data_IF_538173306880
#
_entry.id   IF_538173306880
#
_cell.length_a   1.000
_cell.length_b   1.000
_cell.length_c   1.000
_cell.angle_alpha   90.00
_cell.angle_beta   90.00
_cell.angle_gamma   90.00
#
_symmetry.space_group_name_H-M   'P 1'
#
loop_
_entity.id
_entity.type
_entity.pdbx_description
1 polymer ?
#
# COMPACT_ATOMS: atom_id res chain seq x y z
N UNK A 1 -6.74 -25.14 10.90
CA UNK A 1 -7.69 -24.81 9.50
C UNK A 1 -7.35 -23.70 9.15
N UNK A 2 -6.60 -24.11 7.79
CA UNK A 2 -6.41 -22.45 6.96
C UNK A 2 -7.30 -21.92 6.31
N UNK A 3 -8.36 -20.67 6.61
CA UNK A 3 -9.29 -20.29 6.08
C UNK A 3 -8.68 -20.03 4.66
N UNK A 4 -8.81 -20.17 3.17
CA UNK A 4 -8.23 -19.75 2.05
C UNK A 4 -9.01 -17.95 2.09
N UNK A 5 -8.50 -17.04 2.01
CA UNK A 5 -8.76 -15.78 1.61
C UNK A 5 -9.57 -15.98 0.00
N UNK A 6 -10.62 -16.07 -0.07
CA UNK A 6 -11.27 -16.18 -1.17
C UNK A 6 -10.73 -14.80 -2.07
N UNK A 7 -10.20 -15.45 -3.14
CA UNK A 7 -9.60 -14.80 -4.46
C UNK A 7 -10.01 -13.72 -4.81
N UNK A 8 -9.02 -12.37 -4.63
CA UNK A 8 -9.96 -11.12 -5.36
C UNK A 8 -9.97 -11.15 -6.70
N UNK A 9 -10.90 -10.90 -7.02
CA UNK A 9 -11.87 -10.80 -8.28
C UNK A 9 -10.68 -10.46 -9.58
N UNK A 10 -10.84 -10.94 -11.14
CA UNK A 10 -9.72 -10.36 -11.35
C UNK A 10 -9.77 -9.28 -12.42
N UNK A 11 -9.02 -7.96 -11.73
CA UNK A 11 -9.04 -6.83 -12.43
C UNK A 11 -9.36 -6.95 -14.08
N UNK A 12 -10.56 -5.98 -14.59
CA UNK A 12 -10.76 -5.59 -15.83
C UNK A 12 -9.82 -4.57 -16.56
N UNK A 13 -9.83 -3.69 -16.20
CA UNK A 13 -8.71 -2.75 -16.37
C UNK A 13 -7.36 -3.31 -16.96
N UNK A 14 -7.27 -2.70 -18.10
CA UNK A 14 -5.18 -2.59 -18.95
C UNK A 14 -4.61 -2.10 -18.08
N UNK A 15 -4.94 -0.67 -17.41
CA UNK A 15 -4.29 0.43 -17.24
C UNK A 15 -4.59 0.24 -15.68
N UNK A 16 -2.86 0.35 -14.99
CA UNK A 16 -2.57 -0.18 -13.21
C UNK A 16 -3.37 0.86 -12.59
N UNK A 17 -3.98 2.01 -13.03
CA UNK A 17 -4.31 3.47 -12.26
C UNK A 17 -5.68 2.92 -11.87
N UNK A 18 -6.58 2.22 -13.10
CA UNK A 18 -7.54 2.27 -13.25
C UNK A 18 -8.20 0.49 -12.51
N UNK A 19 -7.04 -0.32 -12.27
CA UNK A 19 -6.92 -1.37 -11.56
C UNK A 19 -6.69 -1.05 -10.09
N UNK A 20 -6.58 -0.01 -9.77
CA UNK A 20 -6.28 0.60 -8.33
C UNK A 20 -7.71 1.27 -7.99
N UNK A 21 -8.29 1.72 -9.05
CA UNK A 21 -9.80 1.99 -8.68
C UNK A 21 -10.45 0.99 -8.67
N UNK A 22 -10.23 -0.30 -9.28
CA UNK A 22 -11.41 -1.27 -9.45
C UNK A 22 -11.10 -1.99 -7.90
N UNK A 23 -9.74 -1.84 -7.68
CA UNK A 23 -10.01 -2.59 -6.62
C UNK A 23 -10.56 -1.78 -5.08
N UNK A 24 -10.21 -0.86 -5.05
CA UNK A 24 -10.73 0.39 -3.99
C UNK A 24 -12.32 0.16 -4.20
N UNK A 25 -12.80 0.97 -4.82
CA UNK A 25 -14.40 0.32 -5.40
C UNK A 25 -14.99 -1.12 -4.78
N UNK A 26 -14.05 -1.71 -5.05
CA UNK A 26 -14.42 -3.20 -4.98
C UNK A 26 -14.55 -3.60 -3.21
N UNK A 27 -13.53 -2.94 -2.34
CA UNK A 27 -13.45 -3.36 -1.00
C UNK A 27 -14.23 -1.90 -0.32
N UNK A 28 -15.02 -1.55 -1.04
CA UNK A 28 -15.69 -0.03 -0.72
C UNK A 28 -14.97 0.76 0.10
N UNK A 29 -13.86 1.00 -0.40
CA UNK A 29 -12.67 2.34 0.58
C UNK A 29 -13.99 3.28 -0.17
N UNK A 30 -13.80 4.65 0.48
CA UNK A 30 -14.65 6.26 0.32
C UNK A 30 -13.71 6.68 -0.75
N UNK A 31 -14.78 7.72 -1.39
CA UNK A 31 -13.82 8.17 -2.78
C UNK A 31 -12.44 9.19 -2.47
N UNK A 32 -12.54 9.94 -1.36
CA UNK A 32 -11.32 10.31 -0.81
C UNK A 32 -10.21 9.70 -0.57
N UNK A 33 -10.52 8.20 0.21
CA UNK A 33 -9.27 7.29 -0.17
C UNK A 33 -8.70 6.95 -1.85
N UNK A 34 -9.82 6.52 -2.76
CA UNK A 34 -9.73 6.41 -3.53
C UNK A 34 -8.47 7.36 -4.60
N UNK A 35 -8.96 8.82 -4.41
CA UNK A 35 -8.26 10.03 -4.27
C UNK A 35 -6.70 9.75 -4.29
N UNK A 36 -6.52 9.71 -2.85
CA UNK A 36 -5.18 9.96 -2.23
C UNK A 36 -4.51 8.88 -2.33
N UNK A 37 -5.04 7.50 -2.52
CA UNK A 37 -4.25 6.25 -3.06
C UNK A 37 -3.96 6.74 -4.43
N UNK A 38 -4.82 6.76 -5.51
CA UNK A 38 -4.20 7.26 -7.04
C UNK A 38 -3.06 8.19 -7.17
N UNK A 39 -3.42 9.99 -6.22
CA UNK A 39 -2.40 10.53 -6.22
C UNK A 39 -1.51 9.86 -5.87
N UNK A 40 -0.82 9.28 -4.63
CA UNK A 40 0.34 8.56 -4.17
C UNK A 40 1.14 7.60 -5.64
N UNK A 41 0.03 6.90 -5.85
CA UNK A 41 0.47 5.89 -7.19
C UNK A 41 0.93 6.18 -8.32
N UNK A 42 0.26 7.22 -8.42
CA UNK A 42 0.68 8.41 -10.20
C UNK A 42 1.46 8.92 -9.32
N UNK A 43 1.86 9.70 -8.67
CA UNK A 43 3.53 10.05 -8.12
C UNK A 43 4.71 9.18 -7.76
N UNK A 44 4.18 8.12 -7.31
CA UNK A 44 5.25 7.25 -7.34
C UNK A 44 5.68 6.97 -9.22
N UNK A 45 5.15 6.24 -9.77
CA UNK A 45 5.11 6.05 -11.16
C UNK A 45 6.32 7.01 -11.76
N UNK A 46 5.64 8.61 -11.55
CA UNK A 46 6.60 9.25 -12.48
C UNK A 46 7.67 9.66 -11.86
N UNK A 47 7.89 9.76 -10.32
CA UNK A 47 9.40 9.74 -9.44
C UNK A 47 10.08 8.78 -10.30
N UNK A 48 9.91 8.01 -10.15
CA UNK A 48 10.96 6.48 -11.48
C UNK A 48 10.60 6.15 -12.85
N UNK A 49 10.77 7.34 -13.40
CA UNK A 49 10.16 7.70 -15.15
C UNK A 49 9.43 7.00 -15.83
N UNK A 50 8.22 6.80 -15.00
CA UNK A 50 7.33 6.38 -16.11
C UNK A 50 7.19 4.51 -15.83
N UNK A 51 8.09 3.73 -15.29
CA UNK A 51 8.95 2.58 -15.04
C UNK A 51 7.57 1.85 -14.88
N UNK A 52 7.24 0.52 -15.16
CA UNK A 52 6.05 -0.23 -14.94
C UNK A 52 6.55 -0.58 -13.45
N UNK A 53 5.23 -0.42 -12.46
CA UNK A 53 4.94 -0.46 -11.02
C UNK A 53 5.71 -2.37 -10.57
N UNK A 54 5.48 -2.76 -11.61
CA UNK A 54 5.67 -4.70 -11.55
C UNK A 54 7.29 -4.74 -11.04
N UNK A 55 8.06 -3.70 -11.78
CA UNK A 55 9.61 -3.68 -11.96
C UNK A 55 10.05 -3.19 -10.71
N UNK A 56 9.49 -2.41 -10.34
CA UNK A 56 9.92 -1.71 -9.15
C UNK A 56 9.81 -1.96 -7.62
N UNK A 57 10.53 -2.75 -6.73
CA UNK A 57 10.65 -3.15 -5.72
C UNK A 57 11.04 -2.24 -4.43
N UNK A 58 11.35 -2.74 -2.89
CA UNK A 58 11.45 -2.43 -2.18
C UNK A 58 12.37 -1.24 -1.90
N UNK A 59 13.80 -1.29 -2.87
CA UNK A 59 14.71 -0.10 -3.02
C UNK A 59 13.66 1.11 -3.59
N UNK A 60 13.22 1.37 -4.04
CA UNK A 60 12.60 2.13 -5.15
C UNK A 60 11.54 3.04 -4.58
N UNK A 61 10.28 1.79 -3.80
CA UNK A 61 9.19 2.45 -2.75
C UNK A 61 9.90 3.20 -1.11
N UNK A 62 11.29 2.78 -0.94
CA UNK A 62 12.12 3.59 0.27
C UNK A 62 12.61 4.75 -0.38
N UNK A 63 13.55 4.74 -1.51
CA UNK A 63 13.70 5.93 -2.49
C UNK A 63 12.83 6.98 -2.14
N UNK A 64 11.52 6.70 -2.91
CA UNK A 64 10.32 7.45 -2.73
C UNK A 64 9.71 8.07 -1.86
N UNK A 65 9.56 7.23 -0.58
CA UNK A 65 9.30 7.76 0.70
C UNK A 65 10.62 8.61 1.50
N UNK A 66 11.96 8.15 1.78
CA UNK A 66 12.84 9.30 1.44
C UNK A 66 12.88 10.08 1.14
N UNK A 67 12.49 10.77 -0.22
CA UNK A 67 12.46 11.90 -1.12
C UNK A 67 11.75 12.68 -0.53
N UNK A 68 10.15 12.12 -0.31
CA UNK A 68 8.70 13.13 0.92
C UNK A 68 8.94 13.09 1.65
N UNK A 69 9.85 12.70 2.32
CA UNK A 69 10.61 13.15 3.64
C UNK A 69 11.23 14.32 3.47
N UNK A 70 12.74 14.15 3.02
CA UNK A 70 13.67 14.44 3.01
C UNK A 70 13.70 15.98 2.08
N UNK A 71 13.48 16.12 0.78
CA UNK A 71 13.25 17.07 -0.50
C UNK A 71 11.68 17.47 -0.53
N UNK A 72 10.66 16.93 -0.31
CA UNK A 72 9.28 17.37 -0.12
C UNK A 72 9.03 17.65 1.34
N UNK A 73 9.54 17.52 2.36
CA UNK A 73 9.17 18.11 3.83
C UNK A 73 7.81 17.69 4.25
N UNK A 74 7.35 16.42 3.93
CA UNK A 74 5.76 16.50 3.91
C UNK A 74 5.95 16.15 5.45
N UNK A 75 4.36 16.25 6.01
CA UNK A 75 4.03 15.71 7.27
C UNK A 75 4.47 14.24 7.64
N UNK A 76 3.99 13.85 8.62
CA UNK A 76 3.99 12.53 9.34
C UNK A 76 2.97 11.71 8.50
N UNK A 77 2.22 12.54 8.61
CA UNK A 77 0.24 12.03 8.68
C UNK A 77 0.58 11.87 6.72
N UNK A 78 0.64 13.10 6.03
CA UNK A 78 0.97 12.88 4.48
C UNK A 78 2.10 11.73 4.28
N UNK A 79 3.00 11.37 4.83
CA UNK A 79 3.97 10.34 4.58
C UNK A 79 3.30 8.79 4.54
N UNK A 80 2.61 8.85 5.69
CA UNK A 80 1.55 7.86 6.31
C UNK A 80 0.54 7.12 5.09
N UNK A 81 -0.08 8.39 4.37
CA UNK A 81 -0.98 7.99 3.63
C UNK A 81 0.07 7.49 2.42
N UNK A 82 1.21 8.21 1.87
CA UNK A 82 1.61 7.60 0.85
C UNK A 82 2.30 6.18 0.84
N UNK A 83 2.41 5.88 2.31
CA UNK A 83 3.10 4.15 2.03
C UNK A 83 2.10 3.43 2.58
N UNK A 84 0.65 3.93 2.74
CA UNK A 84 -0.34 3.19 2.85
C UNK A 84 -0.81 2.65 1.68
N UNK A 85 -1.23 3.65 0.82
CA UNK A 85 -1.54 3.85 -0.91
C UNK A 85 -0.70 2.61 -1.45
N UNK A 86 1.03 2.70 -1.24
CA UNK A 86 1.92 1.92 -2.09
C UNK A 86 1.65 0.31 -1.54
N UNK A 87 1.76 0.13 -0.07
CA UNK A 87 1.40 -0.93 0.28
C UNK A 87 -0.23 -1.47 0.04
N UNK A 88 -1.02 -1.04 -0.09
CA UNK A 88 -2.57 -1.50 -0.68
C UNK A 88 -2.02 -1.53 -2.15
N UNK A 89 -1.20 -1.06 -3.01
CA UNK A 89 -1.29 -0.58 -4.05
C UNK A 89 -0.57 -2.22 -4.72
N UNK A 90 1.09 -2.59 -4.24
CA UNK A 90 1.03 -3.91 -4.05
C UNK A 90 0.62 -5.34 -3.86
N UNK A 91 0.10 -5.08 -2.54
CA UNK A 91 -0.38 -6.33 -1.67
C UNK A 91 -1.75 -6.74 -2.74
N UNK A 92 -2.61 -5.36 -2.69
CA UNK A 92 -3.75 -5.89 -3.71
C UNK A 92 -4.28 -5.48 -5.05
N UNK A 93 -3.10 -4.97 -5.69
CA UNK A 93 -3.43 -4.41 -6.91
C UNK A 93 -2.28 -5.71 -8.02
N UNK A 94 -1.09 -5.64 -7.57
CA UNK A 94 0.17 -6.13 -8.63
C UNK A 94 0.03 -7.60 -7.60
N UNK A 95 -0.69 -8.42 -6.49
CA UNK A 95 -0.38 -9.47 -5.65
C UNK A 95 0.87 -10.12 -5.43
N UNK A 96 1.78 -9.06 -5.61
CA UNK A 96 2.97 -9.04 -5.15
C UNK A 96 3.39 -9.14 -3.64
N UNK A 97 4.27 -10.17 -3.39
CA UNK A 97 4.53 -10.30 -2.23
C UNK A 97 5.80 -9.55 -1.59
N UNK A 98 5.77 -8.47 -1.27
CA UNK A 98 6.86 -7.68 -0.99
C UNK A 98 7.52 -8.14 0.31
N UNK A 99 8.86 -9.24 0.40
CA UNK A 99 9.34 -9.78 2.09
C UNK A 99 9.38 -8.89 2.48
N UNK A 100 9.80 -7.78 2.66
CA UNK A 100 10.05 -6.86 3.70
C UNK A 100 8.33 -6.30 4.12
N UNK A 101 7.62 -6.54 3.93
CA UNK A 101 6.41 -6.19 3.86
C UNK A 101 5.89 -7.07 5.11
N UNK A 102 5.82 -8.36 4.85
CA UNK A 102 5.83 -9.65 5.51
C UNK A 102 6.49 -9.71 6.96
N UNK A 103 7.63 -9.46 7.09
CA UNK A 103 8.46 -9.10 8.19
C UNK A 103 9.24 -10.08 8.53
N UNK A 104 10.30 -10.43 7.40
CA UNK A 104 11.53 -10.95 7.49
C UNK A 104 12.48 -9.86 7.98
N UNK A 105 12.55 -10.03 9.33
CA UNK A 105 13.77 -8.96 9.90
C UNK A 105 15.12 -8.51 9.95
N UNK A 106 15.94 -8.38 8.75
CA UNK A 106 16.90 -8.43 8.41
C UNK A 106 17.16 -7.29 7.93
N UNK A 107 16.66 -6.71 7.20
CA UNK A 107 16.97 -4.99 6.27
C UNK A 107 16.02 -4.24 5.73
N UNK A 108 15.27 -3.62 6.78
CA UNK A 108 14.32 -2.38 6.20
C UNK A 108 14.37 -1.39 6.98
N UNK A 109 15.17 0.02 6.55
CA UNK A 109 14.87 1.27 7.43
C UNK A 109 13.70 1.67 6.93
N UNK A 110 12.57 1.54 6.23
CA UNK A 110 10.96 1.92 5.82
C UNK A 110 10.76 1.64 7.26
N UNK A 111 10.74 0.31 7.92
CA UNK A 111 10.55 -0.17 9.32
C UNK A 111 10.44 0.36 10.16
N UNK A 112 11.79 1.50 10.20
CA UNK A 112 12.20 2.06 11.28
C UNK A 112 11.97 4.01 10.72
N UNK A 113 11.60 4.29 9.42
CA UNK A 113 11.20 5.01 9.43
C UNK A 113 9.34 5.57 9.53
N UNK A 114 8.62 4.08 9.85
CA UNK A 114 7.59 4.14 10.19
C UNK A 114 6.76 4.30 11.41
N UNK A 115 8.10 4.41 12.44
CA UNK A 115 8.05 5.12 13.88
C UNK A 115 7.02 4.10 14.97
N UNK A 116 7.74 2.73 15.34
CA UNK A 116 6.38 2.67 16.26
C UNK A 116 5.52 1.39 15.43
N UNK A 117 5.51 0.28 15.90
CA UNK A 117 4.48 -0.38 16.04
C UNK A 117 3.06 0.07 16.85
N UNK A 118 2.47 1.08 15.87
CA UNK A 118 0.69 1.70 16.12
C UNK A 118 0.01 0.51 16.79
N UNK A 119 -0.58 0.57 16.99
CA UNK A 119 -1.77 -0.13 17.74
C UNK A 119 -2.71 -0.64 16.62
N UNK A 120 -2.57 1.09 16.13
CA UNK A 120 -3.68 1.05 14.79
C UNK A 120 -3.18 0.61 13.26
N UNK A 121 -1.94 0.30 13.21
CA UNK A 121 -1.54 -0.70 12.24
C UNK A 121 -1.87 -1.87 12.11
N UNK A 122 -2.28 -2.77 13.70
CA UNK A 122 -2.70 -3.93 13.86
C UNK A 122 -4.13 -4.33 13.13
N UNK A 123 -4.70 -3.49 12.96
CA UNK A 123 -6.43 -3.01 12.20
C UNK A 123 -5.90 -2.98 10.35
N UNK A 124 -4.84 -2.49 9.81
CA UNK A 124 -4.43 -2.55 8.63
C UNK A 124 -4.35 -4.17 8.08
N UNK A 125 -3.13 -4.65 9.05
CA UNK A 125 -2.85 -5.84 8.86
C UNK A 125 -4.11 -7.04 8.70
N UNK A 126 -4.95 -6.64 9.57
CA UNK A 126 -5.87 -7.11 9.65
C UNK A 126 -7.04 -7.57 9.30
N UNK A 127 -7.08 -6.23 7.99
CA UNK A 127 -8.55 -5.70 7.22
C UNK A 127 -7.89 -6.49 5.62
N UNK A 128 -6.32 -6.02 6.05
CA UNK A 128 -5.75 -6.41 4.36
C UNK A 128 -5.99 -7.93 4.69
N UNK A 129 -6.01 -9.20 5.64
CA UNK A 129 -6.31 -10.65 5.68
C UNK A 129 -7.77 -10.56 5.79
N UNK A 130 -8.85 -9.91 5.36
CA UNK A 130 -10.22 -10.70 5.45
C UNK A 130 -10.70 -11.02 6.42
N UNK A 131 -10.28 -10.34 7.93
CA UNK A 131 -11.12 -10.21 9.21
C UNK A 131 -11.92 -9.37 9.70
N UNK A 132 -13.10 -9.43 9.33
CA UNK A 132 -14.05 -8.30 9.91
C UNK A 132 -14.29 -9.17 11.16
N UNK A 133 -13.41 -8.64 12.46
CA UNK A 133 -13.93 -8.80 13.83
C UNK A 133 -14.93 -8.07 13.98
N UNK A 134 -16.16 -8.73 13.84
CA UNK A 134 -17.47 -8.56 14.59
C UNK A 134 -17.09 -8.06 15.85
N UNK A 135 -17.28 -6.41 16.17
CA UNK A 135 -17.87 -5.62 17.60
C UNK A 135 -19.29 -5.37 17.37
N UNK A 136 -20.10 -5.87 17.88
CA UNK A 136 -21.45 -5.35 18.26
C UNK A 136 -21.65 -6.16 19.81
N UNK A 137 -22.51 -5.40 20.52
CA UNK A 137 -22.50 -4.01 20.86
C UNK A 137 -21.65 -3.40 22.32
#
# INVERSE_FOLDING_TARGET
MKTATAPLPPLRSVKVLDQLRERIRYLHYSLPTEQAYVHWVRAFIRFHGVRHPATLGSSEVEAFLSWLANERKVSVSTHRQALAALLFFYGKVLCTDLPWLSGDRKTSAVAALAGGADPRMKWFASSVSGRRASLSP
#
